data_IF_537228399171
#
_entry.id   IF_537228399171
#
_cell.length_a   1.000
_cell.length_b   1.000
_cell.length_c   1.000
_cell.angle_alpha   90.00
_cell.angle_beta   90.00
_cell.angle_gamma   90.00
#
_symmetry.space_group_name_H-M   'P 1'
#
loop_
_entity.id
_entity.type
_entity.pdbx_description
1 polymer ?
#
# COMPACT_ATOMS: atom_id res chain seq x y z
N UNK A 1 12.22 19.66 -0.31
CA UNK A 1 12.52 18.15 -1.32
C UNK A 1 12.00 18.04 -2.79
N UNK A 2 13.38 17.90 -3.27
CA UNK A 2 13.97 17.47 -4.52
C UNK A 2 14.01 15.71 -4.42
N UNK A 3 13.02 15.35 -5.59
CA UNK A 3 12.97 13.80 -5.78
C UNK A 3 13.77 12.91 -5.37
N UNK A 4 15.17 13.07 -5.64
CA UNK A 4 16.33 12.38 -5.99
C UNK A 4 17.15 12.35 -4.94
N UNK A 5 17.12 13.66 -4.02
CA UNK A 5 18.09 13.55 -2.97
C UNK A 5 17.72 12.90 -1.80
N UNK A 6 18.41 12.05 -1.52
CA UNK A 6 18.05 10.49 -0.60
C UNK A 6 17.59 11.43 1.17
N UNK A 7 18.18 12.15 1.33
CA UNK A 7 17.99 13.03 2.64
C UNK A 7 16.30 13.57 2.32
N UNK A 8 16.11 14.25 1.39
CA UNK A 8 14.30 14.38 1.48
C UNK A 8 13.63 13.30 1.16
N UNK A 9 14.07 12.23 0.31
CA UNK A 9 13.41 11.13 0.36
C UNK A 9 12.91 10.51 1.83
N UNK A 10 14.05 10.30 2.44
CA UNK A 10 13.85 9.75 3.60
C UNK A 10 13.30 10.82 4.77
N UNK A 11 13.56 12.25 4.59
CA UNK A 11 12.41 13.27 5.26
C UNK A 11 11.38 12.76 4.91
N UNK A 12 10.82 12.73 3.75
CA UNK A 12 9.38 12.18 3.56
C UNK A 12 8.53 11.11 4.09
N UNK A 13 9.40 10.13 3.91
CA UNK A 13 9.07 8.74 4.54
C UNK A 13 8.99 8.94 5.88
N UNK A 14 9.61 9.36 6.43
CA UNK A 14 9.74 9.82 8.15
C UNK A 14 8.61 10.20 8.41
N UNK A 15 8.11 11.40 7.72
CA UNK A 15 6.78 12.09 8.02
C UNK A 15 5.58 11.27 7.32
N UNK A 16 6.05 10.63 6.54
CA UNK A 16 4.54 9.48 6.24
C UNK A 16 4.35 8.72 7.21
N UNK A 17 5.44 8.24 7.38
CA UNK A 17 5.46 7.18 8.60
C UNK A 17 4.73 7.70 10.33
N UNK A 18 5.35 8.59 10.11
CA UNK A 18 5.11 9.40 11.31
C UNK A 18 3.39 10.07 11.51
N UNK A 19 2.76 10.33 10.57
CA UNK A 19 1.35 10.64 10.00
C UNK A 19 0.62 9.39 10.74
N UNK A 20 1.18 8.16 9.49
CA UNK A 20 0.46 6.86 10.15
C UNK A 20 0.72 6.52 11.23
N UNK A 21 1.44 6.75 12.32
CA UNK A 21 1.73 6.19 13.41
C UNK A 21 0.43 6.98 14.38
N UNK A 22 0.43 8.87 14.07
CA UNK A 22 -0.45 9.22 15.01
C UNK A 22 -1.37 8.76 14.85
N UNK A 23 -2.47 8.27 13.70
CA UNK A 23 -3.80 7.76 13.64
C UNK A 23 -3.36 6.46 14.16
N UNK A 24 -2.85 5.66 13.65
CA UNK A 24 -2.76 3.78 14.15
C UNK A 24 -2.85 4.01 15.92
N UNK A 25 -1.87 4.99 16.57
CA UNK A 25 -1.66 5.07 18.16
C UNK A 25 -2.90 5.47 18.95
N UNK A 26 -3.95 5.88 17.75
CA UNK A 26 -5.12 6.40 19.22
C UNK A 26 -6.62 5.86 17.98
N UNK A 27 -6.51 5.07 17.23
CA UNK A 27 -7.24 4.30 16.76
C UNK A 27 -7.43 2.69 17.40
N UNK A 28 -8.94 2.02 17.03
CA UNK A 28 -9.07 0.90 17.39
C UNK A 28 -9.34 0.64 15.79
N UNK A 29 -9.38 -0.61 15.66
CA UNK A 29 -9.75 -1.50 14.47
C UNK A 29 -11.42 -1.01 13.95
N UNK A 30 -12.15 -1.73 15.22
CA UNK A 30 -13.86 -1.16 15.04
C UNK A 30 -14.01 0.55 14.62
N UNK A 31 -13.06 1.27 15.58
CA UNK A 31 -13.01 2.71 15.12
C UNK A 31 -12.77 3.00 13.73
N UNK A 32 -11.66 2.61 13.33
CA UNK A 32 -11.50 2.65 11.95
C UNK A 32 -12.23 2.16 10.53
N UNK A 33 -13.24 0.79 10.97
CA UNK A 33 -14.04 0.45 10.50
C UNK A 33 -15.16 1.37 10.00
N UNK A 34 -15.73 2.30 11.22
CA UNK A 34 -16.66 2.88 10.84
C UNK A 34 -16.34 4.51 10.63
N UNK A 35 -15.11 4.59 9.93
CA UNK A 35 -14.51 6.11 9.55
C UNK A 35 -14.40 5.68 7.76
N UNK A 36 -15.56 6.25 7.29
CA UNK A 36 -15.62 5.55 5.32
C UNK A 36 -15.66 7.11 4.97
N UNK A 37 -14.62 7.21 4.17
CA UNK A 37 -14.37 8.40 3.25
C UNK A 37 -14.71 7.83 1.38
N UNK A 38 -15.97 8.50 0.84
CA UNK A 38 -16.14 8.05 -0.82
C UNK A 38 -14.75 8.81 -1.76
N UNK A 39 -14.46 8.03 -2.32
CA UNK A 39 -12.71 8.13 -2.84
C UNK A 39 -12.94 7.67 -4.77
N UNK A 40 -12.58 8.19 -5.24
CA UNK A 40 -12.78 7.84 -6.66
C UNK A 40 -10.68 6.77 -6.39
N UNK A 41 -11.46 5.41 -7.28
CA UNK A 41 -10.42 4.14 -7.32
C UNK A 41 -9.94 4.06 -8.86
N UNK A 42 -10.50 5.18 -9.51
CA UNK A 42 -10.66 5.12 -11.34
C UNK A 42 -10.37 3.56 -11.89
N UNK A 43 -11.10 2.82 -11.49
CA UNK A 43 -11.14 1.94 -11.96
C UNK A 43 -10.38 0.64 -11.33
N UNK A 44 -9.40 0.49 -10.79
CA UNK A 44 -8.28 -0.06 -9.82
C UNK A 44 -9.60 -1.48 -9.29
N UNK A 45 -9.02 -2.74 -9.17
CA UNK A 45 -9.57 -3.59 -8.57
C UNK A 45 -9.92 -3.48 -7.35
N UNK A 46 -9.99 -2.59 -6.09
CA UNK A 46 -9.66 -2.17 -4.50
C UNK A 46 -10.42 -3.34 -4.08
N UNK A 47 -11.78 -3.83 -4.82
CA UNK A 47 -12.68 -5.00 -3.71
C UNK A 47 -12.20 -6.32 -3.94
N UNK A 48 -11.04 -6.79 -4.89
CA UNK A 48 -10.44 -7.82 -5.12
C UNK A 48 -9.14 -7.79 -4.26
N UNK A 49 -8.19 -7.08 -3.79
CA UNK A 49 -7.42 -7.11 -3.19
C UNK A 49 -7.60 -6.72 -1.41
N UNK A 50 -8.66 -6.43 -1.28
CA UNK A 50 -8.74 -5.88 0.13
C UNK A 50 -10.19 -6.62 0.41
N UNK A 51 -10.44 -7.58 1.34
CA UNK A 51 -11.14 -8.51 1.90
C UNK A 51 -11.99 -7.87 2.75
N UNK A 52 -11.83 -6.46 3.20
CA UNK A 52 -13.12 -6.06 3.67
C UNK A 52 -12.71 -4.45 3.51
N UNK A 53 -13.92 -3.30 3.42
CA UNK A 53 -13.24 -1.91 3.91
C UNK A 53 -13.44 -1.19 2.32
N UNK A 54 -13.79 -1.92 1.46
CA UNK A 54 -13.78 -1.06 0.23
C UNK A 54 -15.26 -1.47 -0.52
N UNK A 55 -15.90 -0.77 -0.58
CA UNK A 55 -17.64 -0.74 -1.36
C UNK A 55 -17.59 -0.15 -2.47
N UNK A 56 -17.49 -0.60 -3.58
CA UNK A 56 -17.50 0.31 -4.87
C UNK A 56 -19.12 0.33 -5.62
N UNK A 57 -19.07 0.85 -5.91
CA UNK A 57 -20.48 2.23 -6.30
C UNK A 57 -20.77 1.23 -7.66
N UNK A 58 -21.96 0.48 -7.37
CA UNK A 58 -22.39 -0.04 -8.03
C UNK A 58 -23.19 0.35 -9.87
N UNK A 59 -23.20 1.40 -9.58
CA UNK A 59 -23.37 2.72 -10.78
C UNK A 59 -22.47 3.39 -11.23
N UNK A 60 -21.33 3.39 -10.70
CA UNK A 60 -19.90 4.40 -10.97
C UNK A 60 -19.05 3.32 -10.33
N UNK A 61 -18.05 2.12 -11.23
CA UNK A 61 -17.26 1.66 -10.73
C UNK A 61 -15.51 2.20 -10.45
N UNK A 62 -15.52 3.80 -11.12
CA UNK A 62 -14.40 3.97 -10.39
C UNK A 62 -14.54 4.96 -9.05
N UNK A 63 -15.79 4.69 -8.38
CA UNK A 63 -16.05 5.45 -6.98
C UNK A 63 -16.23 4.07 -6.47
N UNK A 64 -15.55 4.50 -4.94
CA UNK A 64 -15.98 3.80 -3.45
C UNK A 64 -16.23 4.02 -2.65
N UNK A 65 -16.64 4.00 -1.37
CA UNK A 65 -16.67 3.87 -0.15
C UNK A 65 -15.43 3.01 0.76
N UNK A 66 -14.68 3.77 1.11
CA UNK A 66 -13.25 2.92 1.38
C UNK A 66 -13.19 3.42 2.83
N UNK A 67 -12.78 2.79 3.69
CA UNK A 67 -12.71 2.75 5.28
C UNK A 67 -11.15 3.08 5.81
N UNK A 68 -11.28 4.08 7.02
CA UNK A 68 -10.22 4.07 7.35
C UNK A 68 -9.06 3.05 7.52
N UNK A 69 -9.26 1.79 7.90
CA UNK A 69 -8.73 0.36 7.95
C UNK A 69 -8.40 -0.30 6.60
N UNK A 70 -9.55 -0.02 4.95
CA UNK A 70 -8.73 -0.14 4.14
C UNK A 70 -7.79 0.44 3.54
N UNK A 71 -8.05 1.81 3.73
CA UNK A 71 -6.58 2.93 3.70
C UNK A 71 -4.97 2.75 4.07
N UNK A 72 -5.00 2.19 5.74
CA UNK A 72 -4.14 1.75 5.93
C UNK A 72 -3.30 0.23 5.48
N UNK A 73 -4.24 -0.57 5.42
CA UNK A 73 -4.07 -2.05 4.64
C UNK A 73 -3.43 -1.84 3.05
N UNK A 74 -3.98 -0.65 2.53
CA UNK A 74 -3.69 -0.33 1.03
C UNK A 74 -2.18 0.21 1.16
N UNK A 75 -1.99 1.37 1.97
CA UNK A 75 -0.69 1.96 2.00
C UNK A 75 0.31 0.54 2.77
N UNK A 76 -0.20 -0.39 3.49
CA UNK A 76 0.77 -1.47 3.99
C UNK A 76 1.32 -2.35 2.26
N UNK A 77 0.10 -2.81 1.72
CA UNK A 77 0.55 -3.07 0.47
C UNK A 77 1.39 -2.58 -0.32
N UNK A 78 1.03 -1.53 -0.30
CA UNK A 78 1.94 -0.86 -1.51
C UNK A 78 3.48 -0.56 -1.01
N UNK A 79 3.57 -0.39 0.20
CA UNK A 79 4.94 -0.53 1.14
C UNK A 79 5.84 -1.91 0.51
N UNK A 80 4.98 -2.92 0.82
CA UNK A 80 5.29 -4.47 0.70
C UNK A 80 5.83 -4.69 -0.69
N UNK A 81 4.83 -4.37 -1.63
CA UNK A 81 5.43 -4.62 -3.13
C UNK A 81 6.05 -3.92 -3.50
N UNK A 82 6.73 -2.77 -3.60
CA UNK A 82 7.74 -1.44 -3.81
C UNK A 82 8.97 -2.37 -3.30
N UNK A 83 9.36 -2.83 -1.80
CA UNK A 83 10.27 -3.04 -1.49
C UNK A 83 10.08 -4.15 -1.59
N UNK A 84 9.66 -5.57 -2.41
CA UNK A 84 9.78 -6.82 -3.12
C UNK A 84 10.25 -5.95 -4.10
N UNK A 85 9.96 -5.53 -4.81
CA UNK A 85 10.73 -4.91 -6.35
C UNK A 85 11.54 -4.34 -6.11
N UNK A 86 12.34 -3.61 -5.49
CA UNK A 86 13.53 -3.17 -5.07
C UNK A 86 14.44 -3.96 -5.03
N UNK A 87 14.20 -5.08 -3.78
CA UNK A 87 14.59 -6.09 -3.53
C UNK A 87 15.07 -7.56 -4.44
N UNK A 88 13.56 -7.61 -5.62
CA UNK A 88 14.09 -8.30 -7.34
C UNK A 88 14.81 -7.59 -8.14
N UNK A 89 15.00 -6.61 -8.46
CA UNK A 89 15.89 -5.95 -9.04
C UNK A 89 17.20 -5.88 -8.69
N UNK A 90 17.39 -5.87 -7.09
CA UNK A 90 18.95 -5.75 -6.27
C UNK A 90 19.17 -7.29 -6.87
N UNK A 91 18.59 -8.33 -6.78
CA UNK A 91 18.81 -10.00 -6.91
C UNK A 91 19.24 -10.11 -8.37
N UNK A 92 18.60 -9.10 -9.36
CA UNK A 92 18.74 -9.25 -11.31
C UNK A 92 20.07 -8.67 -11.20
N UNK A 93 20.48 -8.07 -10.31
CA UNK A 93 21.96 -7.61 -10.47
C UNK A 93 22.85 -7.87 -9.76
N UNK A 94 22.80 -9.06 -9.15
CA UNK A 94 23.88 -9.54 -8.01
C UNK A 94 23.69 -9.02 -6.80
N UNK A 95 23.19 -8.24 -6.58
CA UNK A 95 23.06 -7.79 -4.93
C UNK A 95 22.06 -8.49 -3.86
N UNK A 96 22.69 -8.26 -3.03
CA UNK A 96 22.26 -9.17 -1.84
C UNK A 96 20.61 -8.16 -1.31
N UNK A 97 19.82 -8.90 -1.58
CA UNK A 97 18.70 -8.83 -0.44
C UNK A 97 18.73 -8.61 1.09
N UNK A 98 18.03 -7.75 1.69
CA UNK A 98 18.60 -7.61 3.35
C UNK A 98 17.25 -7.87 4.18
N UNK A 99 16.00 -8.15 3.80
CA UNK A 99 14.78 -8.70 4.50
C UNK A 99 13.91 -9.23 3.41
N UNK A 100 13.44 -10.48 4.06
CA UNK A 100 12.83 -11.42 3.56
C UNK A 100 11.13 -10.43 3.56
N UNK A 101 10.59 -10.56 2.66
CA UNK A 101 9.23 -9.60 2.52
C UNK A 101 8.13 -10.57 2.63
N UNK A 102 7.11 -10.73 3.77
CA UNK A 102 5.54 -11.19 3.46
C UNK A 102 5.28 -11.18 2.28
N UNK A 103 4.93 -12.87 1.59
CA UNK A 103 3.81 -13.23 0.46
C UNK A 103 2.32 -12.38 0.71
N UNK A 104 2.62 -10.83 0.40
CA UNK A 104 1.03 -10.32 0.90
C UNK A 104 1.06 -9.15 -0.12
N UNK A 105 -0.35 -8.74 -0.02
CA UNK A 105 -0.65 -7.21 -0.79
C UNK A 105 -0.53 -7.48 -2.26
N UNK A 106 0.32 -6.52 -3.19
CA UNK A 106 0.07 -6.57 -4.56
C UNK A 106 0.67 -7.60 -5.01
N UNK A 107 1.76 -7.53 -4.42
CA UNK A 107 3.00 -8.04 -5.09
C UNK A 107 2.88 -10.16 -4.95
N UNK A 108 1.49 -10.80 -4.21
CA UNK A 108 1.28 -11.52 -4.20
C UNK A 108 0.18 -12.05 -5.04
N UNK A 109 -0.57 -10.82 -6.04
CA UNK A 109 -1.31 -11.05 -6.92
C UNK A 109 -1.19 -12.14 -8.05
N UNK A 110 -2.00 -12.37 -8.74
CA UNK A 110 -1.76 -13.73 -9.80
C UNK A 110 -0.72 -13.12 -10.59
N UNK A 111 -1.23 -12.05 -11.29
CA UNK A 111 -0.68 -11.02 -12.60
C UNK A 111 0.43 -10.54 -12.43
N UNK A 112 0.76 -10.26 -10.59
CA UNK A 112 2.23 -9.34 -10.64
C UNK A 112 3.39 -9.84 -10.83
N UNK A 113 3.85 -9.04 -11.86
CA UNK A 113 5.24 -9.87 -12.21
C UNK A 113 6.92 -9.91 -11.01
N UNK A 114 7.15 -11.04 -11.17
CA UNK A 114 7.91 -11.74 -10.12
C UNK A 114 9.24 -12.06 -10.96
N UNK A 115 9.52 -12.09 -12.07
CA UNK A 115 10.91 -12.34 -12.88
C UNK A 115 11.63 -11.19 -12.05
N UNK A 116 12.72 -12.63 -12.44
CA UNK A 116 14.72 -11.68 -11.61
C UNK A 116 15.30 -11.90 -12.45
N UNK A 117 14.99 -12.01 -13.96
CA UNK A 117 15.88 -12.73 -14.99
C UNK A 117 16.66 -11.27 -15.90
#
# INVERSE_FOLDING_TARGET
NVYWHIDDILAVLRRALDLSWSVLSQETVASMQAKTLRVNIGGLPWAEVHPNGVDVDSADATQADVTLEATFRHRYFEYMTHLYNIQRLKRAQGLTARVEVPFEGYWAAKDWDRSEA
#
